data_IF_676643478757
#
_entry.id   IF_676643478757
#
_cell.length_a   1.000
_cell.length_b   1.000
_cell.length_c   1.000
_cell.angle_alpha   90.00
_cell.angle_beta   90.00
_cell.angle_gamma   90.00
#
_symmetry.space_group_name_H-M   'P 1'
#
loop_
_entity.id
_entity.type
_entity.pdbx_description
1 polymer ?
#
# COMPACT_ATOMS: atom_id res chain seq x y z
N UNK A 1 27.58 -14.85 -9.88
CA UNK A 1 26.27 -14.61 -10.21
C UNK A 1 25.16 -13.61 -9.47
N UNK A 2 25.20 -12.58 -9.64
CA UNK A 2 24.68 -11.18 -9.08
C UNK A 2 22.79 -11.78 -8.87
N UNK A 3 22.54 -11.07 -7.53
CA UNK A 3 20.99 -11.35 -7.23
C UNK A 3 20.17 -10.43 -7.94
N UNK A 4 20.80 -9.49 -9.10
CA UNK A 4 19.82 -8.90 -9.86
C UNK A 4 19.54 -9.50 -11.02
N UNK A 5 20.16 -10.55 -11.28
CA UNK A 5 20.39 -11.53 -12.66
C UNK A 5 19.21 -12.68 -12.21
N UNK A 6 19.17 -13.50 -10.47
CA UNK A 6 18.18 -13.95 -10.34
C UNK A 6 16.96 -13.77 -10.04
N UNK A 7 16.91 -12.42 -9.88
CA UNK A 7 15.43 -10.84 -9.51
C UNK A 7 14.91 -11.05 -11.62
N UNK A 8 15.82 -10.75 -12.19
CA UNK A 8 15.12 -10.55 -13.49
C UNK A 8 14.62 -12.16 -13.86
N UNK A 9 15.33 -12.84 -13.79
CA UNK A 9 14.51 -14.42 -14.25
C UNK A 9 13.38 -14.84 -13.54
N UNK A 10 13.28 -14.09 -12.14
CA UNK A 10 11.81 -14.45 -11.82
C UNK A 10 10.70 -13.76 -12.46
N UNK A 11 10.60 -12.47 -13.44
CA UNK A 11 9.78 -12.02 -13.85
C UNK A 11 9.57 -12.59 -14.73
N UNK A 12 10.12 -13.35 -15.42
CA UNK A 12 9.70 -13.97 -16.78
C UNK A 12 9.00 -15.06 -17.09
N UNK A 13 8.22 -15.82 -15.85
CA UNK A 13 7.50 -16.78 -16.25
C UNK A 13 6.26 -16.86 -16.46
N UNK A 14 5.90 -17.13 -17.52
CA UNK A 14 4.11 -17.21 -17.90
C UNK A 14 3.22 -18.41 -17.60
N UNK A 15 3.82 -18.96 -16.21
CA UNK A 15 2.56 -19.96 -15.61
C UNK A 15 2.54 -19.62 -14.12
N UNK A 16 3.38 -19.35 -13.50
CA UNK A 16 3.25 -18.73 -12.15
C UNK A 16 2.32 -18.10 -12.05
N UNK A 17 1.75 -17.01 -12.97
CA UNK A 17 0.96 -16.61 -12.88
C UNK A 17 -0.53 -16.67 -13.08
N UNK A 18 -0.73 -17.57 -13.92
CA UNK A 18 -2.04 -18.53 -13.38
C UNK A 18 -2.53 -18.96 -12.82
N UNK A 19 -1.24 -19.73 -11.81
CA UNK A 19 -1.46 -20.29 -10.99
C UNK A 19 -1.73 -19.64 -9.31
N UNK A 20 -0.91 -18.21 -9.41
CA UNK A 20 -1.32 -17.59 -8.30
C UNK A 20 -3.01 -17.25 -8.21
N UNK A 21 -3.27 -16.33 -9.94
CA UNK A 21 -4.66 -15.63 -9.96
C UNK A 21 -5.59 -16.47 -9.60
N UNK A 22 -5.19 -17.81 -9.87
CA UNK A 22 -6.44 -19.31 -9.52
C UNK A 22 -6.88 -19.11 -7.76
N UNK A 23 -5.31 -19.37 -7.05
CA UNK A 23 -5.65 -18.75 -5.94
C UNK A 23 -6.16 -17.85 -5.23
N UNK A 24 -5.78 -16.93 -5.91
CA UNK A 24 -6.28 -15.54 -5.32
C UNK A 24 -8.09 -15.30 -5.55
N UNK A 25 -8.27 -16.28 -6.28
CA UNK A 25 -9.98 -16.20 -6.60
C UNK A 25 -10.38 -16.59 -5.75
N UNK A 26 -9.92 -17.94 -5.65
CA UNK A 26 -10.85 -18.96 -4.53
C UNK A 26 -9.88 -18.29 -3.13
N UNK A 27 -9.12 -17.77 -2.86
CA UNK A 27 -8.73 -16.99 -1.20
C UNK A 27 -9.66 -15.94 -1.10
N UNK A 28 -10.06 -15.02 -2.04
CA UNK A 28 -11.06 -13.70 -2.07
C UNK A 28 -12.51 -14.45 -1.38
N UNK A 29 -12.52 -15.83 -1.92
CA UNK A 29 -13.87 -15.99 -1.46
C UNK A 29 -14.20 -15.94 0.26
N UNK A 30 -13.26 -15.99 0.59
CA UNK A 30 -13.01 -16.45 2.48
C UNK A 30 -13.49 -14.62 3.25
N UNK A 31 -13.50 -14.02 1.66
CA UNK A 31 -13.76 -12.39 2.25
C UNK A 31 -12.43 -11.66 2.72
N UNK A 32 -11.91 -12.66 3.97
CA UNK A 32 -10.42 -11.98 4.58
C UNK A 32 -9.38 -12.75 4.52
N UNK A 33 -8.01 -12.06 4.73
CA UNK A 33 -6.67 -12.69 4.97
C UNK A 33 -7.34 -13.82 6.32
N UNK A 34 -7.20 -13.33 7.16
CA UNK A 34 -7.35 -14.16 8.56
C UNK A 34 -8.60 -14.67 8.83
N UNK A 35 -9.78 -15.09 7.89
CA UNK A 35 -10.52 -15.90 7.16
C UNK A 35 -9.85 -17.24 6.76
N UNK A 36 -9.16 -16.95 5.69
CA UNK A 36 -9.00 -17.56 5.08
C UNK A 36 -7.46 -18.12 5.79
N UNK A 37 -6.43 -18.06 6.22
CA UNK A 37 -5.38 -18.58 7.12
C UNK A 37 -5.81 -19.45 8.39
N UNK A 38 -6.96 -19.31 9.25
CA UNK A 38 -8.02 -19.66 10.18
C UNK A 38 -8.26 -21.28 9.01
N UNK A 39 -8.85 -21.02 7.82
CA UNK A 39 -10.01 -22.11 7.31
C UNK A 39 -8.16 -23.05 6.97
N UNK A 40 -7.19 -22.53 6.62
CA UNK A 40 -5.77 -22.83 6.37
C UNK A 40 -5.61 -23.92 7.78
N UNK A 41 -5.31 -23.59 8.93
CA UNK A 41 -5.07 -24.23 9.92
C UNK A 41 -5.61 -25.75 10.04
N UNK A 42 -6.96 -26.17 9.18
CA UNK A 42 -7.69 -27.34 9.71
C UNK A 42 -7.32 -27.79 8.34
N UNK A 43 -6.40 -27.62 7.03
CA UNK A 43 -6.57 -28.38 6.07
C UNK A 43 -4.81 -29.37 5.92
N UNK A 44 -4.78 -29.36 5.20
CA UNK A 44 -3.40 -30.49 5.14
C UNK A 44 -2.68 -29.56 4.69
N UNK A 45 -1.02 -29.48 4.79
CA UNK A 45 -0.10 -28.88 4.26
C UNK A 45 -0.43 -28.39 2.90
N UNK A 46 -0.75 -29.77 2.13
CA UNK A 46 -0.61 -29.14 0.26
C UNK A 46 -1.41 -28.71 -0.21
N UNK A 47 -2.82 -28.00 1.13
CA UNK A 47 -3.62 -27.02 0.59
C UNK A 47 -2.92 -25.46 0.83
N UNK A 48 -1.76 -25.13 1.86
CA UNK A 48 -0.91 -24.58 1.92
C UNK A 48 -0.66 -23.50 0.44
N UNK A 49 -0.88 -22.31 0.05
CA UNK A 49 -0.34 -21.65 -1.03
C UNK A 49 0.71 -21.69 -1.54
N UNK A 50 2.02 -21.26 -0.54
CA UNK A 50 3.67 -21.97 -0.60
C UNK A 50 3.62 -23.53 -1.02
N UNK A 51 2.74 -24.28 -0.91
CA UNK A 51 2.67 -25.56 -1.42
C UNK A 51 2.05 -25.45 -2.73
N UNK A 52 1.06 -25.09 -2.93
CA UNK A 52 0.31 -26.21 -3.67
C UNK A 52 0.48 -25.33 -4.90
N UNK A 53 0.56 -23.73 -5.11
CA UNK A 53 0.87 -22.86 -5.91
C UNK A 53 2.30 -23.07 -6.86
N UNK A 54 3.45 -23.63 -5.86
CA UNK A 54 4.65 -23.90 -6.49
C UNK A 54 4.53 -24.85 -7.58
N UNK A 55 3.88 -25.95 -6.81
CA UNK A 55 3.26 -27.49 -7.35
C UNK A 55 2.34 -27.74 -8.55
N UNK A 56 1.52 -26.42 -8.89
CA UNK A 56 0.54 -26.40 -10.30
C UNK A 56 1.44 -25.74 -10.92
N UNK A 57 2.04 -24.85 -10.84
CA UNK A 57 3.42 -24.21 -11.73
C UNK A 57 4.26 -24.84 -12.31
N UNK A 58 4.82 -25.88 -11.57
CA UNK A 58 5.68 -26.79 -11.99
C UNK A 58 5.12 -27.83 -12.58
N UNK A 59 3.86 -28.08 -12.17
CA UNK A 59 2.90 -29.20 -13.16
C UNK A 59 2.60 -28.72 -14.22
N UNK A 60 2.67 -27.47 -14.57
CA UNK A 60 1.73 -26.45 -15.99
C UNK A 60 3.24 -26.36 -16.65
N UNK A 61 4.76 -26.36 -16.44
CA UNK A 61 5.44 -26.26 -17.15
C UNK A 61 5.65 -27.69 -17.74
N UNK A 62 6.11 -28.54 -16.40
CA UNK A 62 5.77 -30.14 -17.48
C UNK A 62 4.98 -30.60 -18.15
N UNK A 63 4.31 -30.10 -18.28
CA UNK A 63 2.93 -30.17 -19.37
C UNK A 63 3.44 -29.59 -20.17
N UNK A 64 3.57 -28.78 -20.32
CA UNK A 64 4.11 -27.36 -21.58
C UNK A 64 5.03 -27.90 -22.57
N UNK A 65 6.02 -28.38 -21.84
CA UNK A 65 7.08 -28.71 -22.42
C UNK A 65 7.56 -30.09 -22.53
N UNK A 66 6.34 -31.08 -22.45
CA UNK A 66 6.75 -32.14 -23.14
C UNK A 66 7.36 -32.63 -24.49
N UNK A 67 8.40 -33.14 -24.50
CA UNK A 67 9.11 -33.89 -25.48
C UNK A 67 10.50 -32.84 -25.57
N UNK A 68 10.93 -31.55 -24.79
CA UNK A 68 11.86 -31.20 -24.87
C UNK A 68 13.08 -31.55 -24.24
N UNK A 69 14.29 -31.27 -23.88
CA UNK A 69 15.46 -31.72 -23.23
C UNK A 69 15.42 -31.83 -21.63
N UNK A 70 15.81 -32.69 -21.06
CA UNK A 70 15.35 -32.96 -19.66
C UNK A 70 15.64 -31.63 -19.07
N UNK A 71 17.26 -31.37 -19.07
CA UNK A 71 17.73 -30.70 -18.86
C UNK A 71 17.35 -28.60 -18.82
N UNK A 72 16.48 -28.45 -20.05
CA UNK A 72 15.54 -27.16 -20.32
C UNK A 72 14.22 -27.08 -19.07
N UNK A 73 13.91 -28.54 -19.53
CA UNK A 73 12.66 -28.96 -18.23
C UNK A 73 12.72 -28.42 -17.31
N UNK A 74 13.58 -29.21 -16.46
CA UNK A 74 14.48 -29.11 -15.04
C UNK A 74 14.62 -27.33 -14.78
N UNK A 75 15.11 -26.85 -15.11
CA UNK A 75 15.58 -25.30 -15.27
C UNK A 75 14.35 -24.54 -15.51
N UNK A 76 13.52 -24.78 -16.26
CA UNK A 76 12.44 -24.04 -16.40
C UNK A 76 11.40 -24.45 -15.02
N UNK A 77 10.97 -26.18 -14.79
CA UNK A 77 10.22 -26.16 -13.68
C UNK A 77 10.93 -25.66 -12.20
N UNK A 78 12.23 -25.62 -11.97
CA UNK A 78 12.91 -24.58 -10.36
C UNK A 78 11.99 -23.12 -11.16
N UNK A 79 12.64 -22.38 -12.16
CA UNK A 79 11.82 -21.17 -12.63
C UNK A 79 11.21 -20.82 -12.22
N UNK A 80 9.93 -21.58 -12.60
CA UNK A 80 8.24 -21.54 -12.13
C UNK A 80 8.09 -21.85 -10.62
N UNK A 81 8.51 -22.82 -9.86
CA UNK A 81 8.78 -22.75 -8.71
C UNK A 81 9.10 -21.60 -7.75
N UNK A 82 10.46 -21.26 -7.84
CA UNK A 82 10.66 -20.00 -7.27
C UNK A 82 9.90 -18.78 -7.77
N UNK A 83 9.35 -18.43 -8.94
CA UNK A 83 8.40 -17.25 -9.05
C UNK A 83 7.42 -17.44 -8.51
N UNK A 84 7.06 -19.04 -8.47
CA UNK A 84 5.36 -19.26 -7.85
C UNK A 84 5.28 -18.38 -6.28
N UNK A 85 6.22 -19.17 -5.61
CA UNK A 85 6.91 -18.70 -4.14
C UNK A 85 6.77 -17.42 -3.73
N UNK A 86 7.31 -16.37 -4.47
CA UNK A 86 7.43 -15.16 -5.02
C UNK A 86 6.15 -14.90 -4.89
N UNK A 87 5.12 -14.99 -5.76
CA UNK A 87 4.10 -14.51 -6.30
C UNK A 87 3.50 -14.71 -4.85
N UNK A 88 3.63 -15.59 -4.49
CA UNK A 88 2.55 -16.19 -2.83
C UNK A 88 2.92 -14.81 -2.18
N UNK A 89 4.56 -14.60 -1.38
CA UNK A 89 4.92 -14.21 -0.30
C UNK A 89 4.63 -12.33 -1.27
N UNK A 90 4.79 -12.01 -2.24
CA UNK A 90 4.30 -10.88 -2.69
C UNK A 90 2.73 -10.31 -2.46
N UNK A 91 1.70 -11.67 -3.10
CA UNK A 91 0.32 -11.08 -2.42
C UNK A 91 0.35 -10.78 -1.25
N UNK A 92 0.92 -11.66 0.35
CA UNK A 92 0.94 -11.82 1.47
C UNK A 92 1.30 -10.28 1.84
N UNK A 93 2.51 -9.77 1.24
CA UNK A 93 3.04 -8.45 1.67
C UNK A 93 2.12 -7.40 1.17
N UNK A 94 2.24 -7.17 0.12
CA UNK A 94 0.94 -6.31 -0.11
C UNK A 94 -0.27 -6.20 0.71
N UNK A 95 -1.15 -7.66 1.11
CA UNK A 95 -2.45 -7.26 1.85
C UNK A 95 -1.46 -6.70 3.64
N UNK A 96 -0.67 -7.02 4.03
CA UNK A 96 0.34 -6.90 5.54
C UNK A 96 0.66 -5.52 5.43
N UNK A 97 0.88 -4.87 4.10
CA UNK A 97 1.25 -3.38 3.79
C UNK A 97 -0.06 -2.58 3.73
N UNK A 98 -0.82 -2.91 3.26
CA UNK A 98 -2.25 -2.71 3.30
C UNK A 98 -2.76 -2.51 4.46
N UNK A 99 -2.34 -3.22 5.13
CA UNK A 99 -3.79 -3.49 6.90
C UNK A 99 -2.44 -2.54 7.34
N UNK A 100 -1.42 -2.67 7.58
CA UNK A 100 -0.20 -1.55 8.22
C UNK A 100 -0.64 -0.17 8.48
N UNK A 101 -0.99 0.56 7.18
CA UNK A 101 -0.85 1.30 6.81
C UNK A 101 -2.32 1.72 6.89
N UNK A 102 -3.15 0.66 6.73
CA UNK A 102 -4.66 1.23 7.20
C UNK A 102 -4.69 1.76 8.46
N UNK A 103 -4.60 1.02 9.22
CA UNK A 103 -4.00 0.73 10.49
C UNK A 103 -3.13 2.21 11.16
N UNK A 104 -2.52 2.42 10.74
CA UNK A 104 -1.62 3.62 10.98
C UNK A 104 -2.11 5.09 10.68
N UNK A 105 -2.29 5.12 9.45
CA UNK A 105 -2.69 6.35 8.91
C UNK A 105 -4.78 6.12 8.94
N UNK A 106 -5.26 5.29 9.56
CA UNK A 106 -6.63 5.68 10.50
C UNK A 106 -6.22 6.05 11.43
N UNK A 107 -5.24 5.78 12.36
CA UNK A 107 -4.99 6.58 13.82
C UNK A 107 -4.55 7.52 13.83
N UNK A 108 -3.82 8.24 12.74
CA UNK A 108 -3.55 9.70 12.17
C UNK A 108 -4.87 10.58 11.37
N UNK A 109 -5.83 9.73 11.00
CA UNK A 109 -7.12 10.33 10.35
C UNK A 109 -7.41 11.12 11.54
N UNK A 110 -7.76 9.92 12.53
CA UNK A 110 -8.46 10.15 14.01
C UNK A 110 -8.14 11.61 14.26
N UNK A 111 -6.76 11.30 15.15
CA UNK A 111 -6.00 12.11 15.78
C UNK A 111 -6.02 13.61 14.82
N UNK A 112 -6.13 14.52 13.54
CA UNK A 112 -6.06 15.18 12.46
C UNK A 112 -7.75 15.51 12.84
N UNK A 113 -8.54 14.31 12.90
CA UNK A 113 -10.45 14.82 12.95
C UNK A 113 -10.67 15.65 14.71
N UNK A 114 -10.01 15.16 15.42
CA UNK A 114 -9.99 15.59 16.85
C UNK A 114 -9.38 16.62 17.09
N UNK A 115 -8.32 16.91 16.15
CA UNK A 115 -7.48 18.67 16.30
C UNK A 115 -9.00 19.21 15.53
N UNK A 116 -9.32 19.29 14.38
CA UNK A 116 -10.23 19.89 13.56
C UNK A 116 -11.27 20.18 14.66
N UNK A 117 -11.36 19.28 15.12
CA UNK A 117 -12.64 19.63 16.22
C UNK A 117 -12.14 20.91 17.06
N UNK A 118 -11.11 20.28 18.24
CA UNK A 118 -9.99 21.40 18.86
C UNK A 118 -10.11 23.07 18.46
N UNK A 119 -9.25 22.56 17.19
CA UNK A 119 -9.14 24.48 16.30
C UNK A 119 -10.87 24.78 16.14
N UNK A 120 -11.43 24.30 15.89
CA UNK A 120 -13.31 24.78 15.72
C UNK A 120 -13.41 25.47 16.94
N UNK A 121 -13.53 24.45 17.91
CA UNK A 121 -14.08 25.43 18.92
C UNK A 121 -13.00 26.78 19.48
N UNK A 122 -11.88 26.71 19.38
CA UNK A 122 -11.03 27.78 19.99
C UNK A 122 -11.53 28.84 18.65
N UNK A 123 -11.67 28.88 17.90
CA UNK A 123 -11.71 29.84 16.74
C UNK A 123 -13.53 30.19 17.20
N UNK A 124 -13.85 29.49 17.47
CA UNK A 124 -15.88 29.59 18.31
C UNK A 124 -15.48 31.13 19.59
N UNK A 125 -14.61 30.40 20.51
CA UNK A 125 -14.27 30.94 21.43
C UNK A 125 -13.85 32.31 21.23
N UNK A 126 -12.39 32.20 20.68
CA UNK A 126 -11.90 33.61 20.26
C UNK A 126 -13.39 34.35 19.69
N UNK A 127 -14.32 33.96 18.94
CA UNK A 127 -14.72 35.17 18.34
C UNK A 127 -16.15 35.69 19.34
N UNK A 128 -16.03 34.67 20.17
CA UNK A 128 -17.33 35.06 21.43
C UNK A 128 -16.43 36.17 22.24
N UNK A 129 -15.22 35.92 22.32
CA UNK A 129 -14.25 36.68 23.16
C UNK A 129 -14.10 38.38 22.75
N UNK A 130 -14.09 37.98 21.42
CA UNK A 130 -13.42 39.38 20.69
C UNK A 130 -15.23 40.14 20.24
N UNK A 131 -16.34 39.93 20.24
CA UNK A 131 -17.77 40.35 20.19
C UNK A 131 -17.72 40.71 21.82
N UNK A 132 -17.22 40.11 22.65
CA UNK A 132 -17.67 40.44 24.72
C UNK A 132 -16.52 41.90 24.31
N UNK A 133 -15.90 42.42 23.55
CA UNK A 133 -15.02 43.58 23.76
C UNK A 133 -13.54 42.97 24.31
N UNK A 134 -13.19 41.84 24.45
CA UNK A 134 -11.70 41.15 24.79
C UNK A 134 -10.75 41.36 23.52
N UNK A 135 -9.50 41.40 24.19
CA UNK A 135 -8.68 41.03 23.36
C UNK A 135 -8.18 40.28 22.48
N UNK A 136 -7.73 40.25 21.30
CA UNK A 136 -7.66 39.20 20.30
C UNK A 136 -6.69 38.26 20.86
N UNK A 137 -6.36 37.40 21.04
CA UNK A 137 -4.98 36.20 21.67
C UNK A 137 -4.70 36.42 20.31
N UNK A 138 -3.13 36.66 20.34
CA UNK A 138 -2.16 36.62 19.53
C UNK A 138 -1.73 35.34 18.38
N UNK A 139 -1.68 35.75 17.39
CA UNK A 139 -1.26 34.82 16.26
C UNK A 139 -1.21 33.63 16.06
N UNK A 140 -1.95 32.62 16.87
CA UNK A 140 -1.42 30.58 17.07
C UNK A 140 -2.61 30.21 16.44
N UNK A 141 -3.99 30.65 15.98
CA UNK A 141 -5.29 29.81 15.68
C UNK A 141 -4.89 29.95 13.52
N UNK A 142 -4.12 30.73 12.70
CA UNK A 142 -3.69 30.77 11.82
C UNK A 142 -2.74 29.69 10.91
N UNK A 143 -1.74 29.84 12.27
CA UNK A 143 -0.45 29.09 12.08
C UNK A 143 -0.37 28.25 12.57
N UNK A 144 -1.61 27.41 13.21
CA UNK A 144 -2.22 25.70 13.96
C UNK A 144 -3.18 25.28 12.49
N UNK A 145 -3.64 25.97 11.89
CA UNK A 145 -4.64 25.88 10.64
C UNK A 145 -3.92 25.43 9.68
N UNK A 146 -2.88 25.94 9.07
CA UNK A 146 -2.02 25.83 8.21
C UNK A 146 -1.25 24.41 8.45
N UNK A 147 -0.73 24.31 9.60
CA UNK A 147 -0.14 23.21 9.86
C UNK A 147 -0.92 21.54 9.73
N UNK A 148 -2.15 21.97 10.29
CA UNK A 148 -3.35 21.10 10.14
C UNK A 148 -3.42 20.40 9.06
N UNK A 149 -3.81 21.62 7.51
CA UNK A 149 -4.44 21.24 6.56
C UNK A 149 -3.18 20.90 5.31
N UNK A 150 -1.43 20.84 5.85
CA UNK A 150 -0.63 20.11 5.78
C UNK A 150 -0.44 18.72 6.13
N UNK A 151 -0.80 18.39 7.08
CA UNK A 151 -0.59 17.52 7.79
C UNK A 151 -1.77 16.05 7.03
N UNK A 152 -2.96 16.42 6.90
CA UNK A 152 -3.79 16.26 5.83
C UNK A 152 -3.71 15.94 4.74
N UNK A 153 -2.98 16.86 3.71
CA UNK A 153 -2.68 16.84 2.75
C UNK A 153 -0.81 15.69 2.85
N UNK A 154 -0.50 15.50 3.62
CA UNK A 154 0.84 14.15 4.21
C UNK A 154 0.03 13.38 3.91
N UNK A 155 -0.79 13.17 4.71
CA UNK A 155 -1.67 11.95 4.96
C UNK A 155 -2.19 11.43 3.49
N UNK A 156 -2.86 12.41 3.16
CA UNK A 156 -3.58 11.96 1.30
C UNK A 156 -2.66 11.35 0.59
N UNK A 157 -1.18 12.39 0.46
CA UNK A 157 -0.11 12.11 -0.56
C UNK A 157 0.01 10.84 -0.39
N UNK A 158 0.46 10.34 0.83
CA UNK A 158 0.97 8.69 1.56
C UNK A 158 -0.05 7.82 1.06
N UNK A 159 -1.43 8.15 1.35
CA UNK A 159 -2.31 6.90 1.01
C UNK A 159 -2.75 7.06 -0.62
N UNK A 160 -2.59 8.07 -1.13
CA UNK A 160 -2.61 8.10 -2.82
C UNK A 160 -0.89 7.27 -3.25
N UNK A 161 -0.18 7.62 -2.61
CA UNK A 161 1.42 7.03 -3.28
C UNK A 161 1.07 5.43 -3.04
N UNK A 162 0.61 4.54 -2.02
CA UNK A 162 0.85 3.45 -1.70
C UNK A 162 -0.37 3.04 -2.89
N UNK A 163 -1.81 3.52 -2.40
CA UNK A 163 -2.73 3.27 -3.63
C UNK A 163 -2.20 2.90 -5.44
N UNK A 164 -1.36 4.11 -5.36
CA UNK A 164 -0.70 3.83 -6.74
C UNK A 164 0.70 3.24 -7.22
N UNK A 165 1.22 3.31 -5.92
CA UNK A 165 2.30 1.79 -5.91
C UNK A 165 1.95 0.66 -5.84
N UNK A 166 0.96 -0.12 -5.26
CA UNK A 166 0.17 -1.07 -5.52
C UNK A 166 -0.40 -1.18 -6.76
N UNK A 167 -1.38 -0.34 -7.50
CA UNK A 167 -1.72 -0.55 -8.59
C UNK A 167 -0.49 -0.98 -9.98
N UNK A 168 0.74 -0.11 -9.95
CA UNK A 168 1.95 -0.32 -10.35
C UNK A 168 2.28 -2.10 -10.28
N UNK A 169 1.93 -2.50 -8.99
CA UNK A 169 3.01 -3.86 -9.02
C UNK A 169 1.68 -5.20 -8.94
N UNK A 170 0.52 -4.79 -8.79
CA UNK A 170 -0.38 -5.59 -9.46
C UNK A 170 -0.83 -5.69 -11.03
N UNK A 171 -0.20 -4.50 -11.61
CA UNK A 171 -0.16 -4.57 -13.18
C UNK A 171 1.12 -5.18 -13.97
N UNK A 172 2.02 -5.39 -12.95
CA UNK A 172 3.41 -5.93 -13.45
C UNK A 172 3.30 -7.07 -12.89
N UNK A 173 2.96 -7.51 -12.05
CA UNK A 173 3.01 -9.41 -11.12
C UNK A 173 1.77 -9.94 -11.56
N UNK A 174 0.65 -9.29 -11.55
CA UNK A 174 -0.58 -9.79 -11.44
C UNK A 174 -1.62 -9.35 -12.31
N UNK A 175 -1.36 -9.38 -13.55
CA UNK A 175 -1.82 -8.72 -14.58
C UNK A 175 -2.76 -7.41 -14.55
N UNK A 176 -2.80 -7.43 -13.72
CA UNK A 176 -3.59 -5.99 -13.43
C UNK A 176 -4.74 -6.55 -12.18
N UNK A 177 -4.94 -7.75 -11.86
CA UNK A 177 -5.59 -8.43 -10.79
C UNK A 177 -5.58 -7.73 -9.68
N UNK A 178 -6.56 -7.52 -8.89
CA UNK A 178 -6.27 -6.93 -7.57
C UNK A 178 -5.76 -7.73 -6.37
N UNK A 179 -4.65 -7.14 -5.73
CA UNK A 179 -3.93 -8.24 -4.72
C UNK A 179 -4.68 -8.58 -3.72
N UNK A 180 -5.38 -7.12 -2.72
CA UNK A 180 -5.87 -6.94 -1.64
C UNK A 180 -7.40 -8.19 -1.39
N UNK A 181 -7.28 -8.50 -0.27
CA UNK A 181 -8.46 -9.84 0.11
C UNK A 181 -9.79 -8.61 0.25
N UNK A 182 -11.48 -8.77 0.02
CA UNK A 182 -11.99 -8.11 -0.05
C UNK A 182 -12.42 -7.31 1.36
N UNK A 183 -11.94 -7.47 2.89
CA UNK A 183 -11.96 -7.03 3.56
C UNK A 183 -11.07 -5.37 3.68
N UNK A 184 -9.69 -5.97 3.61
CA UNK A 184 -8.46 -4.85 3.45
C UNK A 184 -8.90 -3.91 2.43
N UNK A 185 -9.66 -4.40 1.03
CA UNK A 185 -9.61 -3.32 -0.12
C UNK A 185 -10.94 -2.52 0.38
N UNK A 186 -11.75 -2.96 1.17
CA UNK A 186 -12.91 -2.14 1.55
C UNK A 186 -12.67 -1.17 2.73
N UNK A 187 -11.79 -1.60 3.66
CA UNK A 187 -11.04 -0.35 4.52
C UNK A 187 -10.07 0.55 4.14
N UNK A 188 -9.69 0.18 2.95
CA UNK A 188 -8.40 1.17 2.44
C UNK A 188 -9.31 2.16 1.70
N UNK A 189 -10.49 2.06 1.26
CA UNK A 189 -11.37 2.80 0.25
C UNK A 189 -12.48 3.33 1.59
N UNK A 190 -12.54 2.99 2.50
CA UNK A 190 -13.03 3.83 3.52
C UNK A 190 -12.26 4.74 4.38
N UNK A 191 -10.69 4.37 4.22
CA UNK A 191 -10.32 5.60 5.06
C UNK A 191 -9.86 6.44 4.05
N UNK A 192 -9.70 5.92 2.59
CA UNK A 192 -9.51 7.19 1.75
C UNK A 192 -10.20 8.26 1.77
N UNK A 193 -11.64 7.98 1.43
CA UNK A 193 -12.42 8.51 1.62
C UNK A 193 -13.03 9.21 2.77
N UNK A 194 -12.72 8.72 3.81
CA UNK A 194 -13.02 9.21 5.35
C UNK A 194 -11.89 10.65 5.12
N UNK A 195 -10.61 10.26 4.66
CA UNK A 195 -9.73 11.26 4.51
C UNK A 195 -9.93 12.35 4.08
N UNK A 196 -10.35 11.97 2.83
CA UNK A 196 -10.95 12.90 1.71
C UNK A 196 -11.76 13.91 2.42
N UNK A 197 -12.97 13.59 2.99
CA UNK A 197 -13.72 14.18 3.84
C UNK A 197 -13.33 14.81 4.62
N UNK A 198 -12.12 14.81 5.58
CA UNK A 198 -11.69 14.79 6.27
C UNK A 198 -10.66 16.74 5.35
N UNK A 199 -10.16 16.54 4.41
CA UNK A 199 -9.55 17.51 3.27
C UNK A 199 -10.45 18.50 3.53
N UNK A 200 -11.69 18.31 2.86
CA UNK A 200 -13.04 19.31 2.60
C UNK A 200 -13.64 20.05 3.64
N UNK A 201 -13.06 20.00 5.07
CA UNK A 201 -13.16 20.73 6.05
C UNK A 201 -11.91 21.32 6.46
N UNK A 202 -11.04 22.09 5.67
CA UNK A 202 -9.81 22.58 4.98
C UNK A 202 -10.66 24.21 4.96
N UNK A 203 -11.48 23.90 4.12
CA UNK A 203 -12.37 25.25 3.88
C UNK A 203 -13.68 25.56 4.89
N UNK A 204 -13.34 25.07 5.90
CA UNK A 204 -14.67 25.29 6.79
C UNK A 204 -14.11 26.63 7.96
N UNK A 205 -12.84 26.62 8.40
CA UNK A 205 -12.55 27.49 9.45
C UNK A 205 -12.10 28.77 9.13
N UNK A 206 -13.19 29.80 9.39
CA UNK A 206 -12.93 30.88 8.74
C UNK A 206 -12.28 31.72 10.20
N UNK A 207 -10.97 31.47 9.72
CA UNK A 207 -9.26 31.95 10.71
C UNK A 207 -9.55 33.47 10.63
N UNK A 208 -9.73 33.95 8.96
CA UNK A 208 -9.35 35.46 8.67
C UNK A 208 -11.26 36.47 8.98
N UNK A 209 -10.42 37.30 9.72
CA UNK A 209 -11.05 38.36 9.65
C UNK A 209 -12.26 38.48 8.43
N UNK A 210 -13.35 39.44 8.32
CA UNK A 210 -13.97 39.53 7.22
C UNK A 210 -13.26 40.35 6.23
N UNK A 211 -12.48 39.56 5.13
CA UNK A 211 -11.72 40.43 4.26
C UNK A 211 -13.02 40.99 3.19
N UNK A 212 -13.00 42.03 3.08
CA UNK A 212 -13.36 42.51 1.74
C UNK A 212 -14.19 41.64 0.81
N UNK A 213 -15.47 42.50 -0.06
CA UNK A 213 -16.02 41.05 -0.51
C UNK A 213 -15.29 41.38 -2.13
N UNK A 214 -14.72 39.69 -2.83
CA UNK A 214 -13.77 39.92 -3.76
C UNK A 214 -12.84 39.77 -3.61
N UNK A 215 -11.89 39.23 -2.35
CA UNK A 215 -10.98 37.80 -2.44
C UNK A 215 -11.24 36.75 -2.67
N UNK A 216 -11.45 35.70 -3.48
CA UNK A 216 -11.49 34.42 -3.74
C UNK A 216 -10.64 33.47 -2.73
N UNK A 217 -11.36 32.30 -1.96
CA UNK A 217 -10.23 31.27 -2.27
C UNK A 217 -10.20 31.22 -0.59
N UNK A 218 -11.32 30.32 -0.12
CA UNK A 218 -10.93 29.09 1.02
C UNK A 218 -9.38 28.36 1.15
N UNK A 219 -8.03 28.20 1.61
CA UNK A 219 -7.41 27.27 1.23
C UNK A 219 -8.12 26.04 1.16
N UNK A 220 -8.86 25.19 -0.07
CA UNK A 220 -9.70 24.21 -0.40
C UNK A 220 -8.18 23.07 -0.69
N UNK A 221 -8.09 22.02 -0.36
CA UNK A 221 -6.57 21.21 -0.58
C UNK A 221 -7.07 20.74 -1.88
N UNK A 222 -6.30 21.08 -2.73
CA UNK A 222 -6.47 20.36 -4.28
C UNK A 222 -5.82 19.09 -4.13
N UNK A 223 -7.22 18.56 -4.38
CA UNK A 223 -6.71 16.68 -4.29
C UNK A 223 -6.10 16.27 -5.79
N UNK A 224 -6.44 17.10 -6.82
CA UNK A 224 -5.84 16.36 -7.85
C UNK A 224 -4.06 16.92 -7.99
N UNK A 225 -3.94 17.85 -7.20
CA UNK A 225 -2.39 18.04 -6.91
C UNK A 225 -1.70 17.08 -6.51
N UNK A 226 -2.48 16.87 -5.02
CA UNK A 226 -2.31 15.00 -3.69
C UNK A 226 -1.75 14.37 -5.00
N UNK A 227 -2.84 13.94 -5.84
CA UNK A 227 -2.75 12.87 -6.75
C UNK A 227 -1.56 13.02 -7.28
N UNK A 228 -1.10 14.12 -8.58
CA UNK A 228 -0.15 14.15 -9.13
C UNK A 228 1.72 13.90 -8.33
N UNK A 229 1.36 14.45 -7.10
CA UNK A 229 2.40 13.98 -6.09
C UNK A 229 2.92 13.10 -5.98
N UNK A 230 2.00 12.03 -5.17
CA UNK A 230 1.80 10.65 -5.05
C UNK A 230 2.37 9.82 -5.69
N UNK A 231 2.19 10.06 -7.67
CA UNK A 231 2.43 9.35 -8.50
C UNK A 231 3.73 9.53 -8.77
N UNK A 232 4.56 10.99 -8.38
CA UNK A 232 6.01 11.22 -8.70
C UNK A 232 6.45 9.85 -7.17
N UNK A 233 5.83 9.70 -6.10
CA UNK A 233 6.53 8.78 -4.99
C UNK A 233 6.21 7.42 -5.22
N UNK A 234 4.89 7.02 -6.00
CA UNK A 234 4.75 5.59 -6.27
C UNK A 234 5.48 4.65 -6.61
N UNK A 235 6.50 5.13 -7.72
CA UNK A 235 7.86 3.71 -8.03
C UNK A 235 8.38 3.34 -7.16
N UNK A 236 9.22 4.61 -5.99
CA UNK A 236 9.76 3.93 -4.89
C UNK A 236 9.39 3.41 -4.44
N UNK A 237 8.34 3.69 -3.75
CA UNK A 237 7.36 2.86 -2.95
C UNK A 237 7.19 1.47 -3.64
N UNK A 238 6.76 1.22 -4.71
CA UNK A 238 7.00 -0.27 -5.64
C UNK A 238 7.87 -0.91 -5.46
N UNK A 239 9.26 -0.25 -5.85
CA UNK A 239 10.30 -1.06 -5.73
C UNK A 239 10.59 -1.73 -4.25
N UNK A 240 10.72 -0.85 -3.55
CA UNK A 240 10.36 -1.45 -1.99
C UNK A 240 9.74 -2.31 -1.54
N UNK A 241 8.18 -2.35 -1.91
CA UNK A 241 7.22 -3.52 -1.42
C UNK A 241 7.68 -4.80 -2.19
N UNK A 242 8.33 -4.31 -3.85
CA UNK A 242 8.76 -5.64 -4.07
C UNK A 242 10.26 -6.39 -3.81
N UNK A 243 10.98 -5.33 -3.44
CA UNK A 243 12.08 -6.01 -2.42
C UNK A 243 11.75 -6.44 -1.18
N UNK A 244 10.85 -5.89 -0.45
CA UNK A 244 10.21 -7.28 0.74
C UNK A 244 10.00 -8.61 0.44
N UNK A 245 9.33 -8.58 -0.78
CA UNK A 245 8.26 -9.79 -1.34
C UNK A 245 9.82 -10.74 -1.54
N UNK A 246 10.35 -10.43 -2.66
CA UNK A 246 11.65 -11.29 -3.00
C UNK A 246 12.44 -11.52 -1.54
N UNK A 247 13.33 -10.63 -0.97
CA UNK A 247 13.75 -10.66 0.23
C UNK A 247 13.38 -11.95 0.92
N UNK A 248 11.60 -12.10 1.47
CA UNK A 248 10.83 -12.63 2.10
C UNK A 248 11.05 -14.26 1.23
N UNK A 249 10.68 -14.13 0.01
CA UNK A 249 10.92 -15.27 -1.26
C UNK A 249 12.12 -16.47 -1.13
N UNK A 250 13.30 -15.49 -0.98
CA UNK A 250 14.82 -15.66 -0.96
C UNK A 250 15.00 -16.45 0.42
N UNK A 251 14.59 -16.29 1.88
CA UNK A 251 14.70 -16.60 2.48
C UNK A 251 13.55 -17.91 2.60
N UNK A 252 12.85 -18.49 2.68
CA UNK A 252 12.30 -19.05 1.78
C UNK A 252 12.54 -20.39 1.08
N UNK A 253 13.40 -19.98 0.39
CA UNK A 253 13.98 -20.76 -0.77
C UNK A 253 15.23 -21.14 0.01
N UNK A 254 15.66 -20.49 1.11
CA UNK A 254 17.09 -20.72 1.65
C UNK A 254 18.17 -20.23 1.29
N UNK A 255 18.09 -19.04 0.45
CA UNK A 255 18.44 -17.93 0.29
C UNK A 255 19.28 -16.92 0.82
N UNK A 256 19.68 -17.38 2.10
CA UNK A 256 19.56 -16.19 2.60
C UNK A 256 20.96 -15.05 2.33
N UNK A 257 21.37 -15.23 2.00
CA UNK A 257 22.73 -14.33 1.69
C UNK A 257 22.09 -13.39 0.64
N UNK A 258 21.55 -14.05 -0.63
CA UNK A 258 20.69 -13.16 -1.29
C UNK A 258 19.12 -12.33 -0.36
N UNK A 259 18.35 -12.53 0.47
CA UNK A 259 17.90 -12.16 0.92
C UNK A 259 18.57 -11.01 2.20
N UNK A 260 19.64 -11.04 2.77
CA UNK A 260 20.72 -10.47 2.97
C UNK A 260 20.88 -8.78 2.68
N UNK A 261 21.48 -9.48 1.34
CA UNK A 261 21.75 -7.79 0.04
C UNK A 261 20.81 -7.56 0.16
N UNK A 262 19.40 -7.85 -0.31
CA UNK A 262 18.11 -6.82 -0.52
C UNK A 262 18.07 -6.26 0.54
N UNK A 263 17.77 -6.82 1.75
CA UNK A 263 18.01 -5.53 2.97
C UNK A 263 19.01 -4.67 3.07
N UNK A 264 20.00 -5.29 2.30
CA UNK A 264 21.32 -4.23 2.59
C UNK A 264 21.01 -3.00 1.95
N UNK A 265 20.30 -3.05 0.83
CA UNK A 265 20.17 -2.01 -0.48
C UNK A 265 19.20 -1.76 0.20
N UNK A 266 18.10 -1.77 0.80
CA UNK A 266 17.03 -0.60 1.25
C UNK A 266 17.52 -0.19 2.21
N UNK A 267 18.38 -0.45 3.10
CA UNK A 267 18.79 0.37 4.69
C UNK A 267 19.79 1.31 3.61
N UNK A 268 20.33 1.62 2.65
CA UNK A 268 21.01 2.10 2.05
C UNK A 268 20.22 3.29 1.71
N UNK A 269 19.58 2.88 0.93
CA UNK A 269 18.42 3.62 -0.16
C UNK A 269 17.41 4.50 0.73
N UNK A 270 17.25 3.83 1.79
CA UNK A 270 16.18 5.02 2.70
C UNK A 270 17.19 6.11 3.42
N UNK A 271 18.44 5.79 3.99
CA UNK A 271 19.29 7.11 4.33
C UNK A 271 19.67 8.13 3.64
N UNK A 272 19.37 8.28 2.36
CA UNK A 272 19.19 9.19 1.26
C UNK A 272 17.40 10.15 1.15
#
# INVERSE_FOLDING_TARGET
MTAARRLARLDGALCPTAAILLWLEEAHRFGSLPAYVTWLLDQPLSAAPLVRVPEQAEAAVLQAMRGQPREAVRQAARQAVRGAVFLVEFVIQLNRAAEETTRLEGLRHAALFWQWRALTLEAELAAADAAAGGRAPAGTLPERWRAWCGAVADLLTELYATEEARGLLERRYLDGHPALFPDAARDWQALREQAERLAALGGSLAVSPPERPGRRGRPELDLDALRTAARALAPAQAADLADLARAAALDLLGDADGAAALAERRLRTADV
#
